data_IF_571621245362
#
_entry.id   IF_571621245362
#
_cell.length_a   1.000
_cell.length_b   1.000
_cell.length_c   1.000
_cell.angle_alpha   90.00
_cell.angle_beta   90.00
_cell.angle_gamma   90.00
#
_symmetry.space_group_name_H-M   'P 1'
#
loop_
_entity.id
_entity.type
_entity.pdbx_description
1 polymer ?
#
# COMPACT_ATOMS: atom_id res chain seq x y z
N UNK A 1 8.70 9.62 -16.10
CA UNK A 1 8.74 9.89 -14.47
C UNK A 1 8.93 9.03 -13.25
N UNK A 2 8.21 8.18 -12.76
CA UNK A 2 8.90 6.73 -12.24
C UNK A 2 9.98 6.26 -12.28
N UNK A 3 10.09 5.70 -13.70
CA UNK A 3 11.26 5.11 -13.69
C UNK A 3 12.88 5.75 -13.83
N UNK A 4 12.60 7.09 -14.26
CA UNK A 4 14.14 8.11 -13.95
C UNK A 4 13.92 7.98 -12.56
N UNK A 5 13.38 8.21 -11.41
CA UNK A 5 13.21 8.10 -10.27
C UNK A 5 13.90 7.11 -10.07
N UNK A 6 13.52 5.97 -10.36
CA UNK A 6 14.17 4.09 -9.71
C UNK A 6 15.61 4.58 -10.47
N UNK A 7 15.65 4.58 -11.30
CA UNK A 7 17.09 4.72 -11.80
C UNK A 7 18.09 5.59 -10.82
N UNK A 8 17.81 6.43 -10.00
CA UNK A 8 18.32 7.63 -9.37
C UNK A 8 18.11 7.57 -7.64
N UNK A 9 17.44 6.57 -7.44
CA UNK A 9 17.24 5.96 -6.21
C UNK A 9 16.08 6.96 -5.58
N UNK A 10 15.18 7.42 -6.61
CA UNK A 10 13.94 8.35 -5.61
C UNK A 10 13.09 7.28 -5.42
N UNK A 11 11.72 7.81 -5.05
CA UNK A 11 10.13 7.13 -4.89
C UNK A 11 9.04 7.94 -4.67
N UNK A 12 8.02 7.93 -5.68
CA UNK A 12 6.64 8.74 -5.34
C UNK A 12 5.97 8.36 -4.30
N UNK A 13 5.68 9.53 -3.60
CA UNK A 13 4.57 9.30 -2.35
C UNK A 13 3.40 10.00 -3.05
N UNK A 14 2.81 10.81 -2.01
CA UNK A 14 1.45 11.35 -2.02
C UNK A 14 0.93 12.20 -2.93
N UNK A 15 -0.02 11.65 -3.33
CA UNK A 15 -0.74 12.85 -4.87
C UNK A 15 -1.62 13.91 -4.37
N UNK A 16 -1.65 14.51 -4.61
CA UNK A 16 -2.66 15.83 -4.31
C UNK A 16 -3.09 16.49 -6.13
N UNK A 17 -4.50 16.90 -5.34
CA UNK A 17 -5.31 17.67 -6.35
C UNK A 17 -4.31 19.07 -6.22
N UNK A 18 -4.04 19.56 -7.55
CA UNK A 18 -3.81 21.17 -7.51
C UNK A 18 -4.82 21.81 -7.93
N UNK A 19 -5.80 21.09 -9.09
CA UNK A 19 -6.79 22.08 -9.90
C UNK A 19 -7.87 21.06 -10.66
N UNK A 20 -8.57 21.48 -11.49
CA UNK A 20 -9.36 20.64 -12.24
C UNK A 20 -8.86 20.19 -12.97
N UNK A 21 -7.34 20.36 -13.36
CA UNK A 21 -6.95 19.54 -14.78
C UNK A 21 -5.11 19.01 -14.44
N UNK A 22 -4.70 19.45 -13.15
CA UNK A 22 -3.67 18.95 -12.64
C UNK A 22 -3.58 18.19 -11.37
N UNK A 23 -2.82 17.82 -11.44
CA UNK A 23 -2.27 16.86 -10.03
C UNK A 23 -0.82 17.08 -9.34
N UNK A 24 -0.42 16.85 -8.07
CA UNK A 24 0.59 16.71 -8.10
C UNK A 24 1.50 15.71 -7.41
N UNK A 25 2.62 15.19 -7.86
CA UNK A 25 3.19 14.28 -7.52
C UNK A 25 4.43 14.27 -6.46
N UNK A 26 4.13 13.63 -5.34
CA UNK A 26 5.86 14.14 -4.51
C UNK A 26 6.75 12.95 -4.84
N UNK A 27 8.08 13.15 -5.01
CA UNK A 27 9.04 12.94 -5.35
C UNK A 27 10.25 12.94 -4.19
N UNK A 28 10.73 11.70 -3.48
CA UNK A 28 11.52 12.15 -2.74
C UNK A 28 12.47 10.67 -2.74
N UNK A 29 14.09 11.03 -2.29
CA UNK A 29 14.97 10.08 -2.25
C UNK A 29 14.38 8.94 -0.90
N UNK A 30 14.93 7.54 -1.78
CA UNK A 30 14.79 6.70 -1.14
C UNK A 30 15.55 6.64 0.46
N UNK A 31 15.34 6.59 1.77
CA UNK A 31 16.02 6.31 2.48
C UNK A 31 15.52 4.68 3.19
N UNK A 32 16.80 4.54 4.18
CA UNK A 32 16.79 2.88 4.57
C UNK A 32 15.44 2.48 4.74
N UNK A 33 14.62 3.74 5.51
CA UNK A 33 13.25 2.74 5.84
C UNK A 33 12.03 3.49 5.04
N UNK A 34 12.55 3.53 3.44
CA UNK A 34 11.50 3.30 2.39
C UNK A 34 10.93 1.97 2.11
N UNK A 35 9.75 2.18 2.18
CA UNK A 35 8.83 0.73 1.10
C UNK A 35 9.20 0.43 0.18
N UNK A 36 8.96 -1.14 -0.57
CA UNK A 36 8.70 -1.06 -1.59
C UNK A 36 7.87 -1.67 -2.25
N UNK A 37 7.10 -1.31 -2.82
CA UNK A 37 6.21 -1.62 -3.88
C UNK A 37 6.40 -2.89 -4.83
N UNK A 38 5.20 -3.99 -5.10
CA UNK A 38 5.47 -5.23 -6.04
C UNK A 38 5.63 -4.36 -7.59
N UNK A 39 5.36 -3.41 -7.38
CA UNK A 39 5.10 -2.51 -8.88
C UNK A 39 6.36 -1.91 -8.69
N UNK A 40 7.15 -1.09 -8.12
CA UNK A 40 8.15 -0.62 -8.03
C UNK A 40 9.50 -1.54 -8.25
N UNK A 41 9.05 -2.47 -7.70
CA UNK A 41 10.17 -3.77 -7.82
C UNK A 41 10.25 -4.70 -8.87
N UNK A 42 9.34 -4.44 -9.51
CA UNK A 42 8.93 -5.43 -11.05
C UNK A 42 9.63 -4.14 -12.20
N UNK A 43 9.42 -2.66 -11.89
CA UNK A 43 10.00 -1.86 -12.88
C UNK A 43 11.76 -1.75 -12.88
N UNK A 44 12.01 -2.19 -11.15
CA UNK A 44 13.52 -2.08 -11.30
C UNK A 44 14.07 -3.23 -11.55
N UNK A 45 13.42 -4.25 -11.41
CA UNK A 45 13.93 -5.80 -12.06
C UNK A 45 14.11 -5.43 -13.67
N UNK A 46 13.54 -4.96 -14.36
CA UNK A 46 13.63 -4.34 -15.60
C UNK A 46 14.67 -3.43 -16.10
N UNK A 47 14.58 -2.21 -14.85
CA UNK A 47 15.64 -1.48 -14.99
C UNK A 47 17.26 -1.91 -14.84
N UNK A 48 16.89 -3.09 -14.05
CA UNK A 48 18.65 -4.17 -13.64
C UNK A 48 18.93 -5.01 -14.83
N UNK A 49 18.07 -5.42 -15.16
CA UNK A 49 18.06 -6.50 -16.54
C UNK A 49 18.73 -5.47 -17.87
N UNK A 50 17.95 -4.13 -17.72
CA UNK A 50 18.85 -3.13 -19.16
C UNK A 50 19.79 -2.34 -18.55
N UNK A 51 20.60 -2.92 -17.73
CA UNK A 51 21.76 -1.91 -16.86
C UNK A 51 21.18 -0.54 -17.08
N UNK A 52 20.14 -0.19 -16.26
CA UNK A 52 20.34 1.69 -16.73
C UNK A 52 19.78 2.11 -15.48
N UNK A 53 20.32 1.30 -14.25
CA UNK A 53 20.76 2.15 -12.77
C UNK A 53 21.56 2.92 -12.93
N UNK A 54 21.54 3.86 -12.02
CA UNK A 54 22.77 5.07 -11.59
C UNK A 54 23.52 4.16 -10.33
N UNK A 55 24.18 4.97 -10.21
CA UNK A 55 24.91 4.57 -8.65
C UNK A 55 23.81 4.33 -7.28
N UNK A 56 22.99 5.33 -7.34
CA UNK A 56 22.12 5.69 -6.11
C UNK A 56 20.51 4.97 -6.31
N UNK A 57 20.32 4.55 -7.35
CA UNK A 57 19.34 3.71 -7.48
C UNK A 57 19.61 1.66 -7.03
N UNK A 58 21.04 2.22 -7.68
CA UNK A 58 21.45 0.76 -7.88
C UNK A 58 22.03 0.19 -5.83
N UNK A 59 22.66 1.23 -5.12
CA UNK A 59 22.33 1.51 -3.74
C UNK A 59 21.37 0.97 -2.82
N UNK A 60 20.33 1.57 -3.82
CA UNK A 60 18.89 1.58 -2.60
C UNK A 60 18.19 0.26 -2.95
N UNK A 61 18.34 -0.53 -3.83
CA UNK A 61 17.97 -1.60 -4.34
C UNK A 61 18.75 -2.85 -3.66
N UNK A 62 20.35 -2.75 -3.34
CA UNK A 62 20.74 -3.10 -2.76
C UNK A 62 20.81 -3.38 -1.08
N UNK A 63 20.71 -2.22 -0.62
CA UNK A 63 20.28 -1.82 0.69
C UNK A 63 18.74 -2.61 0.91
N UNK A 64 18.02 -2.20 0.24
CA UNK A 64 16.56 -3.07 0.61
C UNK A 64 16.43 -4.90 0.52
N UNK A 65 17.62 -5.32 -0.54
CA UNK A 65 17.57 -6.64 -0.71
C UNK A 65 18.42 -7.69 0.86
N UNK A 66 19.29 -6.28 0.96
CA UNK A 66 20.39 -6.65 2.29
C UNK A 66 19.11 -6.90 3.43
N UNK A 67 18.23 -5.84 3.36
CA UNK A 67 17.15 -5.53 4.60
C UNK A 67 16.08 -6.41 4.89
N UNK A 68 16.01 -7.01 3.63
CA UNK A 68 14.33 -8.26 3.12
C UNK A 68 13.53 -6.95 3.00
N UNK A 69 13.24 -5.86 2.89
CA UNK A 69 12.51 -4.50 1.98
C UNK A 69 12.51 -5.04 0.82
N UNK A 70 12.76 -5.27 -0.35
CA UNK A 70 12.64 -6.35 -1.80
C UNK A 70 11.88 -6.97 -1.77
N UNK A 71 12.53 -8.40 -0.93
CA UNK A 71 10.82 -9.65 -0.68
C UNK A 71 10.09 -8.95 -0.11
N UNK A 72 9.67 -8.63 0.93
CA UNK A 72 8.50 -8.03 1.66
C UNK A 72 8.26 -7.03 0.57
N UNK A 73 7.90 -7.07 -0.63
CA UNK A 73 7.31 -5.56 -1.12
C UNK A 73 6.01 -5.88 -1.21
N UNK A 74 5.50 -4.46 -0.74
CA UNK A 74 3.65 -4.89 -0.84
C UNK A 74 2.78 -4.71 -1.78
N UNK A 75 1.89 -5.57 -1.72
CA UNK A 75 1.18 -5.42 -3.47
C UNK A 75 -0.08 -4.26 -3.49
N UNK A 76 -0.01 -4.47 -4.39
CA UNK A 76 -1.18 -3.49 -4.64
C UNK A 76 -2.81 -3.19 -4.23
N UNK A 77 -2.97 -2.64 -4.26
CA UNK A 77 -4.92 -2.52 -4.28
C UNK A 77 -5.79 -3.47 -4.64
N UNK A 78 -5.37 -3.90 -6.01
CA UNK A 78 -5.97 -4.45 -6.77
C UNK A 78 -5.33 -6.21 -6.73
N UNK A 79 -4.65 -6.19 -6.04
CA UNK A 79 -3.66 -7.54 -6.38
C UNK A 79 -3.12 -8.21 -4.90
N UNK A 80 -3.76 -7.30 -3.41
CA UNK A 80 -3.90 -7.45 -2.29
C UNK A 80 -4.58 -8.52 -1.96
N UNK A 81 -4.08 -9.65 -1.31
CA UNK A 81 -5.03 -10.85 -1.23
C UNK A 81 -5.43 -10.63 0.71
N UNK A 82 -6.60 -11.04 0.96
CA UNK A 82 -6.92 -10.88 2.06
C UNK A 82 -6.33 -12.58 3.17
N UNK A 83 -5.66 -12.05 4.17
CA UNK A 83 -5.08 -12.92 5.08
C UNK A 83 -6.07 -14.07 5.71
N UNK A 84 -5.85 -15.39 5.51
CA UNK A 84 -6.95 -16.52 5.80
C UNK A 84 -7.02 -15.98 7.34
N UNK A 85 -6.42 -15.99 7.88
CA UNK A 85 -6.54 -15.77 9.30
C UNK A 85 -7.21 -14.32 9.64
N UNK A 86 -7.57 -13.47 8.76
CA UNK A 86 -8.52 -12.40 8.81
C UNK A 86 -9.86 -12.91 8.05
N UNK A 87 -9.65 -13.87 7.56
CA UNK A 87 -11.22 -14.53 6.69
C UNK A 87 -11.57 -15.50 7.83
N UNK A 88 -11.05 -15.92 8.42
CA UNK A 88 -11.17 -16.72 9.72
C UNK A 88 -11.94 -16.04 10.85
N UNK A 89 -11.55 -14.77 11.55
CA UNK A 89 -11.90 -14.15 12.27
C UNK A 89 -13.17 -12.99 11.84
N UNK A 90 -13.12 -12.41 10.48
CA UNK A 90 -14.21 -12.20 9.96
C UNK A 90 -15.29 -12.87 10.37
N UNK A 91 -15.85 -14.31 9.85
CA UNK A 91 -16.61 -15.30 9.83
C UNK A 91 -17.15 -15.61 11.19
N UNK A 92 -16.60 -15.38 12.18
CA UNK A 92 -16.72 -15.44 13.40
C UNK A 92 -17.96 -14.30 14.12
N UNK A 93 -17.95 -13.54 13.27
CA UNK A 93 -18.67 -12.27 13.76
C UNK A 93 -19.48 -11.34 12.87
N UNK A 94 -20.39 -11.75 12.08
CA UNK A 94 -21.34 -11.62 11.06
C UNK A 94 -21.71 -10.25 10.48
N UNK A 95 -21.97 -9.55 11.47
CA UNK A 95 -21.92 -8.03 11.54
C UNK A 95 -20.35 -7.44 10.85
N UNK A 96 -19.23 -7.70 10.98
CA UNK A 96 -17.93 -7.56 10.76
C UNK A 96 -17.43 -7.72 9.63
N UNK A 97 -18.09 -9.23 9.16
CA UNK A 97 -17.90 -9.32 7.70
C UNK A 97 -18.81 -9.33 6.72
N UNK A 98 -20.00 -9.08 6.98
CA UNK A 98 -20.92 -8.52 6.37
C UNK A 98 -21.12 -6.59 6.02
N UNK A 99 -20.20 -5.77 6.82
CA UNK A 99 -19.49 -4.56 6.46
C UNK A 99 -18.44 -4.32 6.18
N UNK A 100 -17.10 -5.63 6.13
CA UNK A 100 -15.85 -5.22 5.43
C UNK A 100 -16.39 -5.75 4.10
N UNK A 101 -17.02 -6.34 3.73
CA UNK A 101 -17.64 -6.80 1.80
C UNK A 101 -18.24 -5.39 1.72
N UNK A 102 -18.41 -4.36 2.20
CA UNK A 102 -19.24 -3.03 1.69
C UNK A 102 -18.41 -1.91 1.99
N UNK A 103 -16.90 -2.33 2.25
CA UNK A 103 -16.44 -1.50 2.63
C UNK A 103 -15.58 -1.00 0.89
N UNK A 104 -14.97 -0.04 0.87
CA UNK A 104 -14.58 1.27 -0.58
C UNK A 104 -13.01 0.34 -0.88
N UNK A 105 -12.77 0.40 -1.54
CA UNK A 105 -11.52 0.22 -2.00
C UNK A 105 -10.15 0.77 -1.30
N UNK A 106 -10.17 2.00 -0.91
CA UNK A 106 -9.56 2.73 -0.61
C UNK A 106 -9.52 2.20 1.19
N UNK A 107 -10.23 1.65 1.62
CA UNK A 107 -10.42 1.46 3.56
C UNK A 107 -9.84 -0.30 2.95
N UNK A 108 -10.71 -0.84 2.69
CA UNK A 108 -10.19 -2.35 2.24
C UNK A 108 -8.59 -2.35 2.33
N UNK A 109 -8.18 -1.63 1.20
CA UNK A 109 -6.92 -1.86 1.42
C UNK A 109 -6.20 -1.46 1.87
N UNK A 110 -6.34 -0.06 2.78
CA UNK A 110 -5.97 0.20 3.86
C UNK A 110 -5.78 -0.48 5.02
N UNK A 111 -6.81 -1.85 5.28
CA UNK A 111 -6.77 -2.70 6.12
C UNK A 111 -5.69 -4.11 6.02
N UNK A 112 -5.62 -4.00 4.34
CA UNK A 112 -5.40 -5.28 4.34
C UNK A 112 -3.92 -4.64 4.41
N UNK A 113 -3.21 -3.75 3.73
CA UNK A 113 -1.97 -3.26 3.72
C UNK A 113 -1.33 -3.06 5.27
N UNK A 114 -2.17 -2.71 5.93
CA UNK A 114 -1.63 -2.49 7.77
C UNK A 114 -1.53 -4.09 7.97
N UNK A 115 -2.28 -5.16 7.64
CA UNK A 115 -2.13 -6.45 8.17
C UNK A 115 -1.10 -7.47 7.41
N UNK A 116 -0.63 -6.73 6.24
CA UNK A 116 0.65 -7.06 5.46
C UNK A 116 1.86 -6.93 5.66
N UNK A 117 1.95 -5.24 5.94
CA UNK A 117 2.87 -4.61 6.76
C UNK A 117 3.37 -4.91 8.45
N UNK A 118 2.90 -6.14 9.28
CA UNK A 118 3.46 -6.35 10.40
C UNK A 118 4.00 -7.68 10.41
N UNK A 119 5.39 -7.65 10.96
CA UNK A 119 6.24 -8.57 11.35
C UNK A 119 6.53 -9.28 12.49
N UNK A 120 5.33 -9.24 12.90
CA UNK A 120 5.05 -10.30 14.10
C UNK A 120 3.81 -10.70 13.98
N UNK A 121 3.79 -12.17 14.86
CA UNK A 121 2.16 -12.58 14.53
C UNK A 121 1.74 -12.34 15.69
N UNK A 122 2.20 -11.77 16.63
CA UNK A 122 1.16 -11.21 17.74
C UNK A 122 0.48 -9.70 17.73
N UNK A 123 1.38 -9.33 16.51
CA UNK A 123 1.23 -8.30 16.17
C UNK A 123 -0.06 -8.30 15.24
N UNK A 124 -0.11 -9.14 14.28
CA UNK A 124 -0.82 -9.38 13.33
C UNK A 124 -1.97 -9.68 13.58
N UNK A 125 -2.07 -10.63 14.61
CA UNK A 125 -3.18 -11.66 15.73
C UNK A 125 -4.19 -9.80 16.34
N UNK A 126 -3.38 -8.95 17.05
CA UNK A 126 -4.00 -7.96 17.71
C UNK A 126 -4.63 -6.75 16.67
N UNK A 127 -3.95 -6.94 15.75
CA UNK A 127 -4.69 -5.95 14.80
C UNK A 127 -5.51 -6.78 13.76
N UNK A 128 -5.18 -7.91 13.63
CA UNK A 128 -6.74 -8.52 13.32
C UNK A 128 -7.99 -8.36 14.34
N UNK A 129 -7.57 -8.43 15.36
CA UNK A 129 -9.26 -8.21 16.71
C UNK A 129 -9.49 -7.13 16.52
N UNK A 130 -8.27 -6.48 16.06
CA UNK A 130 -8.85 -4.51 16.22
C UNK A 130 -9.76 -4.29 14.69
N UNK A 131 -9.25 -4.80 14.00
CA UNK A 131 -9.87 -4.79 12.59
C UNK A 131 -11.27 -5.34 12.35
N UNK A 132 -11.64 -6.50 13.14
CA UNK A 132 -13.17 -6.88 13.03
C UNK A 132 -13.75 -5.96 14.28
N UNK A 133 -13.28 -6.04 15.32
CA UNK A 133 -14.05 -4.84 16.08
C UNK A 133 -14.46 -3.70 15.62
N UNK A 134 -13.63 -3.32 15.10
CA UNK A 134 -14.19 -1.45 14.34
C UNK A 134 -14.96 -2.32 13.09
N UNK A 135 -15.12 -2.86 12.41
CA UNK A 135 -16.13 -3.66 11.69
C UNK A 135 -16.81 -4.01 11.93
N UNK A 136 -17.07 -4.23 13.37
CA UNK A 136 -18.50 -4.50 13.90
C UNK A 136 -18.60 -3.61 14.52
N UNK A 137 -18.29 -2.47 14.77
CA UNK A 137 -19.05 -1.17 14.87
C UNK A 137 -19.52 -0.34 13.88
N UNK A 138 -18.81 -0.77 12.27
CA UNK A 138 -19.01 -0.04 11.07
C UNK A 138 -18.41 1.21 11.48
N UNK A 139 -17.31 1.15 11.50
CA UNK A 139 -16.19 2.47 11.38
C UNK A 139 -15.39 2.01 10.13
N UNK A 140 -14.95 3.46 10.05
CA UNK A 140 -13.67 3.08 8.61
C UNK A 140 -12.56 3.61 9.12
N UNK A 141 -11.33 3.85 8.19
CA UNK A 141 -10.06 3.89 8.50
C UNK A 141 -9.90 5.30 8.16
N UNK A 142 -10.94 5.88 6.85
CA UNK A 142 -10.91 6.98 6.10
C UNK A 142 -11.91 7.37 6.00
N UNK A 143 -12.03 8.51 6.13
CA UNK A 143 -13.46 8.98 6.04
C UNK A 143 -14.03 8.54 4.50
N UNK A 144 -15.53 7.98 4.30
CA UNK A 144 -15.78 7.65 3.25
C UNK A 144 -15.61 8.66 2.39
N UNK A 145 -15.74 8.44 0.86
CA UNK A 145 -15.26 9.21 -0.11
C UNK A 145 -16.84 9.55 -0.23
N UNK A 146 -17.39 11.44 0.22
CA UNK A 146 -18.26 10.96 0.00
C UNK A 146 -18.51 11.55 -1.50
N UNK A 147 -20.13 11.09 -1.81
CA UNK A 147 -20.28 10.83 -3.27
C UNK A 147 -19.98 13.06 -4.23
N UNK A 148 -18.92 12.73 -4.87
CA UNK A 148 -19.22 14.15 -5.37
C UNK A 148 -20.01 14.78 -6.24
N UNK A 149 -20.55 15.93 -5.23
CA UNK A 149 -21.27 17.35 -5.63
C UNK A 149 -21.18 16.70 -7.26
N UNK A 150 -22.38 16.58 -7.94
CA UNK A 150 -22.73 16.66 -9.21
C UNK A 150 -22.39 18.22 -9.25
N UNK A 151 -21.55 18.77 -10.08
CA UNK A 151 -21.09 19.94 -11.00
C UNK A 151 -22.77 20.25 -11.60
N UNK A 152 -23.20 21.56 -10.59
CA UNK A 152 -24.46 22.10 -11.43
C UNK A 152 -23.98 22.90 -12.72
N UNK A 153 -24.80 22.46 -13.80
CA UNK A 153 -24.18 22.64 -15.26
C UNK A 153 -24.73 24.13 -15.33
#
# INVERSE_FOLDING_TARGET
AIEGALIWGWIDSQKAALDDTAWLQRFSRRTAKSPWSKINREKADVLIAAQRLEAPGQAAIDEAKADGRWARAYAGSRTIEVPEEFTRALAKVPKAERFFAKLDSANRYAILYRLHSLKTAKGRENAISRFVDMCSRGETLHPPRSKAKTPKR
#
